data_IF_890791669419
#
_entry.id   IF_890791669419
#
_cell.length_a   1.000
_cell.length_b   1.000
_cell.length_c   1.000
_cell.angle_alpha   90.00
_cell.angle_beta   90.00
_cell.angle_gamma   90.00
#
_symmetry.space_group_name_H-M   'P 1'
#
loop_
_entity.id
_entity.type
_entity.pdbx_description
1 polymer ?
#
# COMPACT_ATOMS: atom_id res chain seq x y z
N UNK A 1 -37.27 23.92 10.98
CA UNK A 1 -36.94 22.64 11.65
C UNK A 1 -36.59 21.56 11.55
N UNK A 2 -35.48 20.81 11.42
CA UNK A 2 -34.83 19.58 11.59
C UNK A 2 -34.21 19.35 10.06
N UNK A 3 -32.77 20.01 9.92
CA UNK A 3 -32.08 18.90 9.12
C UNK A 3 -31.57 17.76 9.57
N UNK A 4 -32.52 16.47 9.17
CA UNK A 4 -31.59 15.17 9.68
C UNK A 4 -30.47 14.89 8.51
N UNK A 5 -29.33 15.04 9.13
CA UNK A 5 -28.04 14.50 8.58
C UNK A 5 -28.48 13.13 8.92
N UNK A 6 -27.81 12.31 7.46
CA UNK A 6 -27.43 10.98 7.18
C UNK A 6 -25.96 10.75 7.49
N UNK A 7 -25.71 10.14 9.04
CA UNK A 7 -24.59 9.59 9.80
C UNK A 7 -24.89 8.11 9.62
N UNK A 8 -24.00 7.66 8.83
CA UNK A 8 -23.53 6.15 8.68
C UNK A 8 -23.66 5.54 7.54
N UNK A 9 -22.88 5.27 6.53
CA UNK A 9 -22.72 3.97 6.51
C UNK A 9 -20.95 4.04 6.06
N UNK A 10 -20.42 3.02 6.86
CA UNK A 10 -18.91 3.10 7.22
C UNK A 10 -19.39 1.48 6.17
N UNK A 11 -18.15 2.15 4.79
CA UNK A 11 -18.40 1.14 3.92
C UNK A 11 -18.01 -0.20 4.18
N UNK A 12 -18.96 -1.16 4.28
CA UNK A 12 -18.37 -2.48 4.24
C UNK A 12 -17.84 -3.01 3.37
N UNK A 13 -16.49 -2.89 3.47
CA UNK A 13 -16.07 -3.99 2.38
C UNK A 13 -16.52 -5.26 2.58
N UNK A 14 -17.22 -6.07 1.28
CA UNK A 14 -17.31 -7.41 1.29
C UNK A 14 -16.26 -8.52 1.32
N UNK A 15 -15.75 -8.14 2.80
CA UNK A 15 -14.37 -9.25 3.46
C UNK A 15 -15.05 -10.35 3.01
N UNK A 16 -14.30 -11.09 3.06
CA UNK A 16 -14.44 -12.66 2.43
C UNK A 16 -13.51 -13.56 3.93
N UNK A 17 -14.83 -14.43 4.47
CA UNK A 17 -14.90 -15.70 5.13
C UNK A 17 -13.50 -16.04 5.12
N UNK A 18 -12.81 -15.93 3.92
CA UNK A 18 -11.68 -17.07 3.57
C UNK A 18 -10.56 -16.59 4.31
N UNK A 19 -9.39 -17.32 4.93
CA UNK A 19 -8.91 -16.97 5.71
C UNK A 19 -7.18 -16.66 4.95
N UNK A 20 -6.96 -15.60 5.08
CA UNK A 20 -5.49 -14.99 4.24
C UNK A 20 -4.62 -15.89 4.25
N UNK A 21 -4.56 -16.79 5.66
CA UNK A 21 -3.85 -17.72 5.59
C UNK A 21 -3.60 -18.85 4.11
N UNK A 22 -4.72 -19.08 3.54
CA UNK A 22 -5.26 -19.87 2.46
C UNK A 22 -4.54 -19.58 1.12
N UNK A 23 -4.81 -18.31 0.95
CA UNK A 23 -4.37 -17.57 0.08
C UNK A 23 -2.89 -16.81 0.01
N UNK A 24 -2.49 -16.45 0.89
CA UNK A 24 -0.93 -15.99 1.02
C UNK A 24 -0.38 -16.12 1.89
N UNK A 25 0.93 -16.44 1.76
CA UNK A 25 2.35 -16.91 2.61
C UNK A 25 2.38 -16.04 3.42
N UNK A 26 1.69 -16.63 4.92
CA UNK A 26 2.21 -15.61 6.31
C UNK A 26 3.36 -14.97 6.28
N UNK A 27 4.57 -15.26 5.93
CA UNK A 27 5.88 -14.95 5.77
C UNK A 27 5.67 -13.64 4.83
N UNK A 28 4.82 -13.59 4.01
CA UNK A 28 4.95 -12.16 2.69
C UNK A 28 3.91 -11.62 3.35
N UNK A 29 2.94 -11.74 3.79
CA UNK A 29 1.60 -10.89 4.71
C UNK A 29 2.00 -9.94 6.19
N UNK A 30 3.44 -10.71 6.84
CA UNK A 30 3.54 -9.79 7.97
C UNK A 30 4.81 -9.20 7.38
N UNK A 31 5.80 -9.51 6.04
CA UNK A 31 6.69 -8.35 5.76
C UNK A 31 6.36 -7.62 4.86
N UNK A 32 5.06 -7.84 4.34
CA UNK A 32 4.74 -6.46 3.84
C UNK A 32 4.16 -5.27 4.94
N UNK A 33 3.39 -5.88 5.93
CA UNK A 33 2.78 -5.17 6.85
C UNK A 33 4.35 -4.87 7.42
N UNK A 34 5.71 -4.91 7.95
CA UNK A 34 6.64 -4.70 8.46
C UNK A 34 7.06 -3.50 7.75
N UNK A 35 7.25 -3.67 6.21
CA UNK A 35 7.86 -2.96 5.23
C UNK A 35 6.69 -1.40 5.40
N UNK A 36 5.64 -1.67 5.26
CA UNK A 36 4.66 -0.33 5.28
C UNK A 36 4.48 0.24 6.71
N UNK A 37 4.82 -0.39 7.91
CA UNK A 37 4.51 0.38 9.33
C UNK A 37 6.07 0.83 9.38
N UNK A 38 7.16 0.22 8.79
CA UNK A 38 8.20 0.92 8.54
C UNK A 38 8.63 2.22 8.00
N UNK A 39 7.99 2.35 6.51
CA UNK A 39 7.86 3.39 6.16
C UNK A 39 6.76 4.66 6.98
N UNK A 40 5.62 4.16 7.39
CA UNK A 40 5.00 5.15 7.96
C UNK A 40 5.64 5.75 9.27
N UNK A 41 6.35 5.12 10.12
CA UNK A 41 7.50 5.69 10.77
C UNK A 41 8.55 6.38 10.47
N UNK A 42 9.07 5.63 9.48
CA UNK A 42 10.28 6.60 8.80
C UNK A 42 9.60 8.08 8.65
N UNK A 43 8.63 8.24 7.70
CA UNK A 43 7.40 9.67 7.57
C UNK A 43 7.09 10.16 8.58
N UNK A 44 6.43 9.52 9.62
CA UNK A 44 5.19 10.30 10.61
C UNK A 44 6.17 9.98 11.86
N UNK A 45 7.63 9.91 12.16
CA UNK A 45 7.85 9.51 13.56
C UNK A 45 7.17 8.59 14.50
N UNK A 46 6.78 8.90 16.21
CA UNK A 46 6.24 8.63 16.73
C UNK A 46 4.64 8.39 16.66
N UNK A 47 4.57 8.53 15.41
CA UNK A 47 2.91 8.49 15.37
C UNK A 47 1.93 7.40 16.30
N UNK A 48 1.16 7.28 16.25
CA UNK A 48 0.39 6.29 17.14
C UNK A 48 -0.36 5.71 15.80
N UNK A 49 0.64 4.56 15.15
CA UNK A 49 0.22 3.84 14.40
C UNK A 49 -0.47 2.28 14.55
N UNK A 50 -1.43 1.86 13.94
CA UNK A 50 -2.07 0.44 14.44
C UNK A 50 -2.34 -0.11 12.81
N UNK A 51 -2.22 -1.39 12.76
CA UNK A 51 -2.68 -2.23 11.27
C UNK A 51 -3.91 -3.36 11.92
N UNK A 52 -5.38 -2.73 11.80
CA UNK A 52 -6.08 -4.46 11.14
C UNK A 52 -5.43 -5.44 10.86
N UNK A 53 -6.13 -6.38 11.83
CA UNK A 53 -5.55 -7.79 10.95
C UNK A 53 -6.17 -8.35 9.46
N UNK A 54 -4.91 -8.71 8.39
CA UNK A 54 -5.25 -8.58 7.10
C UNK A 54 -6.42 -9.26 6.88
N UNK A 55 -6.90 -8.74 5.59
CA UNK A 55 -8.33 -9.44 5.00
C UNK A 55 -7.87 -9.70 3.57
N UNK A 56 -8.89 -10.72 3.23
CA UNK A 56 -9.62 -10.72 1.63
C UNK A 56 -10.49 -10.31 0.97
N UNK A 57 -10.56 -9.13 0.44
CA UNK A 57 -11.52 -8.62 -0.65
C UNK A 57 -11.87 -8.72 -1.64
N UNK A 58 -13.22 -9.09 -1.88
CA UNK A 58 -13.49 -9.34 -3.46
C UNK A 58 -14.20 -7.66 -4.38
N UNK A 59 -14.38 -7.17 -3.45
CA UNK A 59 -15.08 -5.69 -3.28
C UNK A 59 -13.94 -4.85 -3.99
N UNK A 60 -14.64 -3.97 -5.26
CA UNK A 60 -14.24 -3.21 -6.73
C UNK A 60 -14.52 -1.71 -6.31
N UNK A 61 -14.89 -1.70 -4.38
CA UNK A 61 -15.34 -0.35 -4.45
C UNK A 61 -13.56 0.42 -3.89
N UNK A 62 -13.85 2.06 -4.17
CA UNK A 62 -12.87 2.49 -4.21
C UNK A 62 -13.03 3.64 -2.02
N UNK A 63 -11.60 2.68 -1.41
CA UNK A 63 -12.17 3.82 -0.11
C UNK A 63 -11.78 5.34 -0.35
N UNK A 64 -12.64 6.25 0.26
CA UNK A 64 -12.17 7.21 0.60
C UNK A 64 -11.86 8.13 -0.92
N UNK A 65 -11.40 9.51 -0.99
CA UNK A 65 -11.39 10.12 -2.30
C UNK A 65 -10.23 10.23 -2.79
N UNK A 66 -9.26 9.68 -2.73
CA UNK A 66 -7.95 9.69 -3.34
C UNK A 66 -7.05 8.78 -3.41
N UNK A 67 -6.41 8.03 -4.30
CA UNK A 67 -5.68 6.94 -4.49
C UNK A 67 -4.80 7.29 -5.24
N UNK A 68 -3.02 6.26 -4.80
CA UNK A 68 -1.86 5.99 -5.80
C UNK A 68 -2.08 4.66 -5.66
N UNK A 69 -1.85 4.28 -7.40
CA UNK A 69 -1.47 2.65 -7.94
C UNK A 69 -0.20 2.57 -8.51
N UNK A 70 0.79 2.12 -7.94
CA UNK A 70 1.62 1.47 -9.11
C UNK A 70 1.41 0.24 -9.55
N UNK A 71 2.34 -0.45 -10.66
CA UNK A 71 2.04 -2.05 -11.38
C UNK A 71 3.23 -2.41 -10.37
N UNK A 72 3.04 -3.70 -10.34
CA UNK A 72 3.49 -4.75 -9.46
C UNK A 72 4.42 -5.50 -10.68
N UNK A 73 5.32 -5.98 -11.13
CA UNK A 73 5.64 -7.15 -11.96
C UNK A 73 7.24 -8.08 -11.74
N UNK A 74 6.81 -9.53 -11.24
CA UNK A 74 7.76 -10.10 -10.97
C UNK A 74 7.85 -11.54 -11.93
N UNK A 75 8.38 -12.61 -11.35
CA UNK A 75 8.67 -13.57 -11.95
C UNK A 75 7.43 -14.89 -11.35
N UNK A 76 6.99 -14.31 -10.46
CA UNK A 76 5.98 -15.19 -9.21
C UNK A 76 4.66 -14.02 -8.91
N UNK A 77 4.60 -13.39 -9.80
CA UNK A 77 3.20 -12.51 -9.64
C UNK A 77 3.40 -11.08 -10.38
N UNK A 78 2.24 -10.67 -11.17
CA UNK A 78 1.76 -9.13 -11.57
C UNK A 78 0.67 -8.85 -11.23
N UNK A 79 0.50 -8.08 -10.90
CA UNK A 79 -0.83 -6.96 -10.78
C UNK A 79 -0.40 -5.74 -10.16
N UNK A 80 -1.17 -4.88 -9.40
CA UNK A 80 -0.74 -3.13 -8.59
C UNK A 80 -0.59 -3.23 -6.85
N UNK A 81 -0.80 -2.38 -6.59
CA UNK A 81 -0.48 -1.84 -5.33
C UNK A 81 -1.12 -0.63 -5.01
N UNK A 82 -1.83 -0.54 -4.48
CA UNK A 82 -3.00 1.00 -4.16
C UNK A 82 -3.02 1.11 -2.72
N UNK A 83 -2.92 2.43 -2.45
CA UNK A 83 -2.84 2.99 -1.36
C UNK A 83 -3.85 3.57 -1.71
N UNK A 84 -4.71 4.01 -0.32
CA UNK A 84 -6.27 4.91 -0.55
C UNK A 84 -6.31 5.41 0.69
N UNK A 85 -6.81 6.48 0.99
CA UNK A 85 -7.14 7.69 1.83
C UNK A 85 -8.24 8.52 1.59
N UNK A 86 -9.12 8.96 2.90
CA UNK A 86 -9.95 9.74 2.85
C UNK A 86 -9.34 11.99 2.45
N UNK A 87 -9.91 12.35 2.18
CA UNK A 87 -8.97 13.32 1.87
C UNK A 87 -8.48 14.41 2.94
N UNK A 88 -10.01 14.53 3.16
CA UNK A 88 -9.42 15.93 4.66
C UNK A 88 -8.76 15.65 6.09
N UNK A 89 -9.04 14.40 6.36
CA UNK A 89 -8.37 13.50 7.77
C UNK A 89 -7.22 13.44 7.46
N UNK A 90 -6.86 13.41 6.18
CA UNK A 90 -5.22 13.02 5.71
C UNK A 90 -4.38 14.11 5.57
N UNK A 91 -4.87 15.30 4.69
CA UNK A 91 -4.60 16.84 4.68
C UNK A 91 -4.39 17.15 6.40
N UNK A 92 -5.48 16.76 7.12
CA UNK A 92 -5.10 17.74 8.09
C UNK A 92 -3.74 17.22 9.15
N UNK A 93 -3.28 16.10 9.09
CA UNK A 93 -2.48 15.14 9.40
C UNK A 93 -1.10 15.49 9.13
N UNK A 94 -1.14 15.85 7.78
CA UNK A 94 -0.36 16.74 7.11
C UNK A 94 0.26 17.98 7.95
N UNK A 95 -1.01 18.80 8.24
CA UNK A 95 -0.78 19.75 8.57
C UNK A 95 0.31 19.72 10.15
N UNK A 96 -0.63 18.97 10.72
CA UNK A 96 -0.19 18.80 12.60
C UNK A 96 0.82 18.09 12.28
N UNK A 97 1.56 17.07 11.57
CA UNK A 97 2.96 16.73 11.48
C UNK A 97 4.13 17.20 11.28
N UNK A 98 4.09 18.82 10.29
CA UNK A 98 4.33 19.92 9.73
C UNK A 98 5.41 19.37 8.53
N UNK A 99 4.60 18.54 7.66
CA UNK A 99 4.72 17.67 6.12
C UNK A 99 4.40 18.70 4.94
N UNK A 100 3.81 19.85 5.30
CA UNK A 100 3.75 21.11 4.71
C UNK A 100 4.05 22.20 4.91
N UNK A 101 3.98 23.15 4.43
CA UNK A 101 4.48 24.65 5.13
C UNK A 101 2.58 25.30 4.66
N UNK A 102 1.96 25.57 5.83
CA UNK A 102 1.04 26.10 6.17
C UNK A 102 -0.17 25.29 6.09
N UNK A 103 -1.59 25.65 5.13
CA UNK A 103 -2.39 24.99 5.23
C UNK A 103 -2.63 23.53 3.79
N UNK A 104 -2.44 22.82 4.45
CA UNK A 104 -2.20 21.36 3.31
C UNK A 104 -3.36 21.52 2.06
N UNK A 105 -3.03 21.72 1.09
CA UNK A 105 -3.94 21.41 0.12
C UNK A 105 -3.95 19.79 -0.36
N UNK A 106 -4.95 19.75 -1.98
CA UNK A 106 -4.57 18.42 -2.61
C UNK A 106 -3.27 18.20 -3.54
N UNK A 107 -2.49 19.01 -3.56
CA UNK A 107 -0.89 18.90 -4.28
C UNK A 107 -0.05 18.23 -3.10
N UNK A 108 -0.26 18.59 -1.69
CA UNK A 108 0.78 18.07 -0.52
C UNK A 108 0.06 16.72 -0.36
N UNK A 109 -1.21 16.36 -0.11
CA UNK A 109 -2.05 15.12 0.09
C UNK A 109 -1.76 14.44 -1.34
N UNK A 110 -1.72 14.71 -2.55
CA UNK A 110 -1.13 13.68 -3.59
C UNK A 110 0.25 13.54 -3.68
N UNK A 111 1.20 14.36 -3.46
CA UNK A 111 2.97 13.96 -3.13
C UNK A 111 2.93 13.43 -1.96
N UNK A 112 2.49 13.41 -1.03
CA UNK A 112 2.93 12.74 0.41
C UNK A 112 2.31 11.05 0.15
N UNK A 113 0.97 11.20 -0.63
CA UNK A 113 0.25 9.58 -0.92
C UNK A 113 0.86 8.60 -2.06
N UNK A 114 1.98 9.90 -2.93
CA UNK A 114 2.28 8.99 -4.12
C UNK A 114 4.09 8.78 -3.42
N UNK A 115 4.46 9.56 -3.07
CA UNK A 115 5.87 8.90 -1.62
C UNK A 115 6.07 7.98 -0.86
N UNK A 116 4.80 7.70 0.05
CA UNK A 116 4.25 6.52 0.67
C UNK A 116 4.09 5.13 -0.31
N UNK A 117 3.27 5.92 -1.61
CA UNK A 117 3.51 4.43 -2.06
C UNK A 117 4.58 3.90 -3.03
N UNK A 118 5.46 5.00 -3.40
CA UNK A 118 6.98 4.49 -3.44
C UNK A 118 7.65 3.80 -3.15
N UNK A 119 7.85 4.73 -1.59
CA UNK A 119 8.78 4.00 -0.85
C UNK A 119 8.40 2.37 -0.53
N UNK A 120 7.06 2.31 -0.32
CA UNK A 120 6.72 1.07 0.13
C UNK A 120 6.90 -0.31 -0.89
N UNK A 121 6.57 0.13 -2.41
CA UNK A 121 6.81 -0.14 -3.31
C UNK A 121 8.40 -0.94 -3.59
N UNK A 122 9.23 0.39 -3.76
CA UNK A 122 10.73 -0.24 -3.37
C UNK A 122 11.26 -0.63 -2.60
N UNK A 123 10.72 -0.65 -1.32
CA UNK A 123 11.26 -1.58 0.05
C UNK A 123 10.69 -3.16 -0.19
N UNK A 124 9.57 -2.93 -0.75
CA UNK A 124 8.70 -4.70 -1.57
C UNK A 124 9.66 -5.49 -2.44
N UNK A 125 9.99 -5.10 -3.80
CA UNK A 125 10.60 -4.91 -4.97
C UNK A 125 11.80 -5.30 -4.04
N UNK A 126 12.77 -4.46 -3.58
CA UNK A 126 14.52 -4.96 -3.36
C UNK A 126 14.27 -6.13 -2.57
N UNK A 127 13.34 -6.16 -1.37
CA UNK A 127 12.94 -7.97 -0.90
C UNK A 127 12.66 -8.83 -1.35
N UNK A 128 11.67 -8.67 -2.20
CA UNK A 128 10.79 -10.00 -2.73
C UNK A 128 10.95 -10.12 -4.31
N UNK A 129 11.47 -9.31 -5.26
CA UNK A 129 11.32 -9.03 -6.66
C UNK A 129 12.24 -9.40 -7.59
N UNK A 130 13.36 -9.87 -6.54
CA UNK A 130 14.70 -10.55 -7.40
C UNK A 130 14.50 -9.96 -8.77
N UNK A 131 15.78 -10.64 -9.85
CA UNK A 131 16.39 -9.63 -10.84
C UNK A 131 15.32 -9.80 -11.95
N UNK A 132 15.25 -7.99 -12.17
CA UNK A 132 14.17 -8.25 -13.87
C UNK A 132 14.35 -8.60 -14.87
N UNK A 133 15.71 -9.22 -15.03
CA UNK A 133 15.93 -9.98 -16.40
C UNK A 133 15.28 -10.80 -16.11
N UNK A 134 14.77 -11.54 -15.71
CA UNK A 134 14.05 -12.87 -14.98
C UNK A 134 12.31 -13.06 -15.63
N UNK A 135 11.90 -11.70 -16.25
CA UNK A 135 10.77 -11.82 -16.59
C UNK A 135 10.76 -11.73 -17.82
N UNK A 136 9.65 -12.91 -18.35
CA UNK A 136 9.34 -13.21 -20.07
C UNK A 136 8.56 -11.64 -20.11
N UNK A 137 8.92 -11.40 -21.56
CA UNK A 137 8.25 -10.55 -22.82
C UNK A 137 7.55 -10.17 -23.32
N UNK A 138 6.03 -11.47 -23.39
CA UNK A 138 5.28 -11.38 -23.57
C UNK A 138 3.98 -11.05 -22.55
N UNK A 139 3.88 -9.71 -23.06
CA UNK A 139 3.09 -8.95 -21.92
C UNK A 139 1.65 -8.74 -22.41
N UNK A 140 0.74 -9.41 -21.27
CA UNK A 140 -0.25 -9.61 -20.86
C UNK A 140 -0.96 -8.28 -20.55
N UNK A 141 -1.81 -7.05 -21.25
CA UNK A 141 -1.90 -6.29 -20.73
C UNK A 141 -3.41 -6.09 -20.17
N UNK A 142 -4.12 -5.55 -18.98
CA UNK A 142 -5.26 -5.63 -19.18
C UNK A 142 -5.60 -4.10 -18.49
N UNK A 143 -6.98 -4.00 -19.46
CA UNK A 143 -7.32 -2.46 -19.20
C UNK A 143 -7.78 -2.57 -17.74
N UNK A 144 -7.14 -1.02 -17.01
CA UNK A 144 -7.80 -0.77 -15.43
C UNK A 144 -8.95 0.22 -15.76
N UNK A 145 -10.02 0.15 -15.47
CA UNK A 145 -11.45 0.53 -15.24
C UNK A 145 -11.32 1.95 -14.50
N UNK A 146 -11.33 3.00 -14.42
CA UNK A 146 -11.95 3.54 -13.05
C UNK A 146 -13.51 4.34 -13.43
N UNK A 147 -14.01 4.25 -12.07
CA UNK A 147 -15.06 4.82 -12.21
C UNK A 147 -15.88 6.11 -10.73
N UNK A 148 -14.96 6.99 -10.88
CA UNK A 148 -14.91 7.57 -9.92
C UNK A 148 -15.81 8.40 -9.44
N UNK A 149 -17.29 8.05 -10.56
CA UNK A 149 -18.77 8.51 -9.46
C UNK A 149 -19.14 7.43 -8.82
N UNK A 150 -19.13 6.20 -8.95
CA UNK A 150 -19.60 4.92 -8.24
C UNK A 150 -18.70 4.26 -7.46
N UNK A 151 -17.54 5.24 -7.31
CA UNK A 151 -16.34 4.64 -6.43
C UNK A 151 -15.70 3.81 -6.86
N UNK A 152 -15.69 3.20 -8.14
CA UNK A 152 -15.42 1.39 -8.40
C UNK A 152 -14.42 1.81 -9.40
N UNK A 153 -13.68 0.75 -8.79
CA UNK A 153 -12.37 0.43 -9.50
C UNK A 153 -12.02 -1.45 -10.27
N UNK A 154 -11.71 -1.87 -11.29
CA UNK A 154 -11.90 -3.27 -11.56
C UNK A 154 -10.18 -3.03 -12.46
N UNK A 155 -9.04 -4.52 -11.66
CA UNK A 155 -8.19 -4.40 -12.44
C UNK A 155 -8.37 -5.94 -13.80
N UNK A 156 -9.27 -5.55 -14.29
CA UNK A 156 -9.66 -6.78 -15.43
C UNK A 156 -9.51 -7.93 -14.91
N UNK A 157 -9.12 -8.42 -13.74
CA UNK A 157 -9.81 -9.67 -12.76
C UNK A 157 -10.48 -10.32 -11.90
N UNK A 158 -11.36 -10.47 -11.48
CA UNK A 158 -12.21 -11.09 -10.33
C UNK A 158 -11.05 -11.60 -8.80
N UNK A 159 -10.04 -11.67 -9.13
CA UNK A 159 -9.27 -12.35 -8.17
C UNK A 159 -9.54 -11.73 -6.53
N UNK A 160 -8.93 -12.20 -5.58
CA UNK A 160 -9.31 -11.27 -4.79
C UNK A 160 -8.27 -10.51 -4.21
N UNK A 161 -8.49 -9.33 -3.44
CA UNK A 161 -7.30 -8.94 -3.40
C UNK A 161 -6.92 -8.91 -1.83
N UNK A 162 -5.61 -8.81 -1.32
CA UNK A 162 -4.98 -8.59 -0.04
C UNK A 162 -5.13 -7.14 0.49
N UNK A 163 -6.08 -6.66 1.28
CA UNK A 163 -6.10 -5.90 1.82
C UNK A 163 -5.45 -5.53 3.27
N UNK A 164 -5.05 -4.55 3.52
CA UNK A 164 -4.46 -4.15 5.15
C UNK A 164 -4.78 -2.46 4.98
N UNK A 165 -5.52 -2.52 6.66
CA UNK A 165 -6.53 -0.98 6.90
C UNK A 165 -5.21 -0.62 8.43
N UNK A 166 -4.61 0.56 7.75
CA UNK A 166 -3.70 1.20 8.67
C UNK A 166 -4.58 2.46 9.51
N UNK A 167 -4.17 2.58 10.49
CA UNK A 167 -4.55 3.67 11.67
C UNK A 167 -3.89 4.72 12.03
N UNK A 168 -3.61 6.16 11.61
CA UNK A 168 -2.85 6.53 12.33
C UNK A 168 -3.40 7.41 13.02
N UNK A 169 -3.15 7.81 14.42
CA UNK A 169 -3.74 8.58 15.34
C UNK A 169 -2.91 10.24 15.49
N UNK A 170 -3.71 11.36 14.64
CA UNK A 170 -3.25 12.37 14.71
C UNK A 170 -2.98 12.83 16.11
N UNK A 171 -1.64 13.51 16.49
CA UNK A 171 -1.00 13.61 17.86
C UNK A 171 -1.71 14.57 18.45
N UNK A 172 -2.07 15.67 17.39
CA UNK A 172 -2.67 17.41 18.28
C UNK A 172 -4.24 16.83 18.92
N UNK A 173 -5.23 16.16 17.56
CA UNK A 173 -6.65 16.03 18.22
C UNK A 173 -6.90 14.75 18.46
N UNK A 174 -5.98 13.84 18.30
CA UNK A 174 -6.23 12.30 18.74
C UNK A 174 -7.38 12.30 17.37
N UNK A 175 -7.79 12.48 16.35
CA UNK A 175 -8.93 11.65 15.14
C UNK A 175 -7.70 11.29 14.43
N UNK A 176 -8.58 9.59 13.95
CA UNK A 176 -8.05 8.86 13.40
C UNK A 176 -8.03 8.75 11.57
N UNK A 177 -6.66 8.87 11.40
CA UNK A 177 -7.05 9.15 9.89
C UNK A 177 -6.61 7.59 9.06
N UNK A 178 -7.34 7.17 8.36
CA UNK A 178 -7.71 5.64 8.04
C UNK A 178 -6.89 5.70 6.52
N UNK A 179 -6.20 4.29 6.07
CA UNK A 179 -5.31 4.12 5.02
C UNK A 179 -5.51 2.55 4.78
N UNK A 180 -6.29 2.33 3.27
CA UNK A 180 -6.72 1.04 2.82
C UNK A 180 -5.27 1.09 1.78
N UNK A 181 -4.77 0.07 1.77
CA UNK A 181 -3.35 -0.70 1.47
C UNK A 181 -4.06 -1.93 0.04
N UNK A 182 -4.28 -2.14 -0.76
CA UNK A 182 -4.54 -2.98 -1.53
C UNK A 182 -3.27 -3.79 -2.00
N UNK A 183 -3.01 -5.56 -2.16
CA UNK A 183 -2.51 -5.76 -3.06
C UNK A 183 -2.71 -6.48 -4.64
N UNK A 184 -3.09 -6.39 -6.00
CA UNK A 184 -4.18 -6.91 -6.40
C UNK A 184 -3.35 -7.81 -7.18
N UNK A 185 -3.12 -8.88 -7.08
CA UNK A 185 -2.37 -10.42 -7.63
C UNK A 185 -2.77 -10.72 -9.28
N UNK A 186 -3.00 -10.19 -10.40
CA UNK A 186 -3.65 -10.20 -11.41
C UNK A 186 -3.40 -11.57 -12.25
N UNK A 187 -2.13 -11.37 -12.35
CA UNK A 187 -1.24 -12.47 -13.29
C UNK A 187 -0.52 -12.87 -12.44
N UNK A 188 -0.25 -14.81 -13.57
CA UNK A 188 1.12 -15.22 -12.70
C UNK A 188 1.10 -15.59 -11.05
N UNK A 189 0.18 -15.30 -10.16
CA UNK A 189 0.37 -15.37 -9.03
C UNK A 189 0.72 -17.24 -8.65
N UNK A 190 2.00 -16.83 -8.45
CA UNK A 190 2.70 -18.26 -7.65
C UNK A 190 2.73 -18.13 -6.42
N UNK A 191 2.44 -18.59 -5.72
CA UNK A 191 2.66 -18.11 -3.97
C UNK A 191 3.71 -19.34 -3.65
N UNK A 192 3.90 -20.63 -4.18
CA UNK A 192 4.91 -21.52 -4.23
C UNK A 192 6.42 -21.22 -4.71
N UNK A 193 6.47 -20.53 -5.52
CA UNK A 193 7.63 -19.58 -6.09
C UNK A 193 7.94 -18.28 -5.28
N UNK A 194 7.09 -17.84 -4.29
CA UNK A 194 7.64 -17.25 -3.05
C UNK A 194 8.86 -17.63 -2.76
N UNK A 195 9.81 -16.73 -2.64
CA UNK A 195 11.43 -16.55 -2.03
C UNK A 195 11.31 -15.50 -1.59
N UNK A 196 11.93 -15.06 -0.36
CA UNK A 196 13.03 -14.11 0.05
C UNK A 196 14.14 -13.66 -0.68
N UNK A 197 14.28 -12.38 -1.25
CA UNK A 197 15.34 -12.49 -1.86
C UNK A 197 16.62 -13.11 -0.62
N UNK A 198 17.70 -13.33 -1.09
CA UNK A 198 18.65 -13.80 -0.60
C UNK A 198 19.30 -12.12 0.01
N UNK A 199 19.11 -11.83 0.99
CA UNK A 199 20.00 -10.28 1.02
C UNK A 199 21.21 -10.27 1.14
N UNK A 200 21.89 -10.20 -0.15
CA UNK A 200 22.95 -9.70 -0.31
C UNK A 200 23.97 -9.43 0.88
N UNK A 201 24.96 -10.62 1.91
CA UNK A 201 25.13 -10.25 2.53
C UNK A 201 26.14 -8.67 2.56
N UNK A 202 25.19 -7.37 3.01
CA UNK A 202 26.24 -6.14 2.77
C UNK A 202 27.69 -6.94 3.46
N UNK A 203 28.68 -7.43 2.41
CA UNK A 203 29.78 -7.74 2.69
C UNK A 203 30.88 -6.55 3.37
N UNK A 204 31.37 -6.54 4.68
CA UNK A 204 31.73 -6.19 5.41
C UNK A 204 32.70 -5.43 4.50
N UNK A 205 32.83 -3.91 4.45
CA UNK A 205 33.40 -3.11 3.48
C UNK A 205 34.67 -3.25 4.14
N UNK A 206 35.45 -3.72 4.25
CA UNK A 206 36.89 -4.03 4.38
C UNK A 206 37.44 -2.69 3.81
N UNK A 207 37.36 -2.18 4.54
CA UNK A 207 37.81 -0.23 4.00
C UNK A 207 39.90 -0.59 3.24
N UNK A 208 39.52 -1.05 2.16
CA UNK A 208 40.40 -1.16 0.80
C UNK A 208 40.96 0.30 1.30
N UNK A 209 42.31 0.30 1.90
CA UNK A 209 42.92 1.66 1.55
C UNK A 209 42.97 2.30 0.23
N UNK A 210 42.95 3.86 0.40
CA UNK A 210 43.01 4.62 -0.60
C UNK A 210 44.43 4.32 -0.97
N UNK A 211 44.43 3.74 -2.33
CA UNK A 211 45.65 3.96 -3.53
C UNK A 211 45.56 4.94 -3.80
N UNK A 212 46.77 6.48 -3.89
CA UNK A 212 46.61 7.64 -4.51
C UNK A 212 47.11 6.99 -6.09
N UNK A 213 46.53 7.00 -7.48
CA UNK A 213 47.34 7.23 -8.55
C UNK A 213 46.82 8.52 -9.49
#
# INVERSE_FOLDING_TARGET
>A
MNRSTPRESVSQFLILDDSVEHEYPEALVRGMIDITEGVFRGLFGDIALSCEPPSVVRDRIIFGEVFSLIPLESAWCRGYMMMQAEQVPFMQLLEHTGRCEGQAGFRELNGMLGELTNLIWGAFRNRYMGDPATVDRMQVQVPLLINHKQKYISFGTDNPQLCFVYRLTDPVDGRVVTLHQHFVFSLNWSPEAFREAAQASAGTVETGALELF
#
